data_IF_855167812242
#
_entry.id   IF_855167812242
#
_cell.length_a   1.000
_cell.length_b   1.000
_cell.length_c   1.000
_cell.angle_alpha   90.00
_cell.angle_beta   90.00
_cell.angle_gamma   90.00
#
_symmetry.space_group_name_H-M   'P 1'
#
loop_
_entity.id
_entity.type
_entity.pdbx_description
1 polymer ?
#
# COMPACT_ATOMS: atom_id res chain seq x y z
N UNK A 1 9.53 3.74 17.13
CA UNK A 1 10.40 3.08 16.17
C UNK A 1 10.23 3.31 14.63
N UNK A 2 11.18 3.97 14.13
CA UNK A 2 10.91 3.78 12.28
C UNK A 2 10.11 2.53 11.51
N UNK A 3 9.50 3.07 11.61
CA UNK A 3 7.96 2.48 10.24
C UNK A 3 8.45 2.67 9.19
N UNK A 4 8.51 1.55 8.73
CA UNK A 4 9.29 1.26 7.03
C UNK A 4 8.52 1.40 6.22
N UNK A 5 7.95 2.12 5.85
CA UNK A 5 6.84 2.77 4.55
C UNK A 5 7.73 2.97 3.40
N UNK A 6 7.78 2.68 2.13
CA UNK A 6 8.25 3.03 0.72
C UNK A 6 7.52 3.92 0.02
N UNK A 7 8.36 5.28 -0.45
CA UNK A 7 7.35 6.27 -0.78
C UNK A 7 7.49 6.46 -2.34
N UNK A 8 6.50 7.28 -3.18
CA UNK A 8 6.87 7.30 -4.51
C UNK A 8 6.07 8.49 -4.97
N UNK A 9 6.26 9.03 -5.69
CA UNK A 9 5.36 10.42 -6.17
C UNK A 9 6.65 10.77 -7.80
N UNK A 10 6.00 11.14 -9.19
CA UNK A 10 6.19 11.35 -10.13
C UNK A 10 6.37 13.18 -10.39
N UNK A 11 5.86 13.91 -9.57
CA UNK A 11 6.04 15.42 -9.52
C UNK A 11 7.81 15.79 -8.31
N UNK A 12 7.60 16.67 -8.86
CA UNK A 12 9.45 17.29 -8.34
C UNK A 12 9.16 16.90 -6.56
N UNK A 13 10.24 16.23 -6.01
CA UNK A 13 10.22 15.76 -4.50
C UNK A 13 10.46 17.14 -3.68
N UNK A 14 10.00 17.39 -2.51
CA UNK A 14 10.11 17.89 -1.19
C UNK A 14 10.64 16.80 -0.36
N UNK A 15 11.94 17.37 -0.04
CA UNK A 15 12.09 16.12 1.39
C UNK A 15 12.90 17.04 2.59
N UNK A 16 12.17 16.29 2.90
CA UNK A 16 12.74 16.47 5.10
C UNK A 16 14.12 15.58 5.40
N UNK A 17 14.75 16.20 6.31
CA UNK A 17 15.74 15.73 7.20
C UNK A 17 14.90 14.69 8.54
N UNK A 18 14.24 14.12 8.31
CA UNK A 18 14.18 13.82 9.90
C UNK A 18 15.38 12.69 10.41
N UNK A 19 15.69 13.14 11.75
CA UNK A 19 16.35 12.21 12.23
C UNK A 19 17.79 11.91 11.35
N UNK A 20 18.12 12.62 10.64
CA UNK A 20 19.21 12.10 9.72
C UNK A 20 18.78 11.27 8.80
N UNK A 21 17.78 10.60 8.11
CA UNK A 21 17.08 10.45 6.78
C UNK A 21 16.09 11.21 6.06
N UNK A 22 16.27 11.69 4.77
CA UNK A 22 15.91 12.39 4.01
C UNK A 22 14.75 11.24 3.86
N UNK A 23 13.53 11.84 4.01
CA UNK A 23 11.71 11.64 3.49
C UNK A 23 11.42 12.51 2.56
N UNK A 24 10.58 11.73 1.60
CA UNK A 24 9.59 12.26 0.92
C UNK A 24 8.83 13.13 1.80
N UNK A 25 8.42 14.60 1.73
CA UNK A 25 7.32 15.69 2.13
C UNK A 25 6.12 15.27 1.21
N UNK A 26 6.28 15.35 0.56
CA UNK A 26 4.70 15.08 -0.25
C UNK A 26 4.79 14.02 -1.71
N UNK A 27 4.65 12.77 -0.62
CA UNK A 27 3.99 11.78 -1.25
C UNK A 27 2.82 11.34 -1.71
N UNK A 28 3.04 11.02 -3.07
CA UNK A 28 1.18 10.67 -3.88
C UNK A 28 0.96 9.23 -3.19
N UNK A 29 1.69 8.57 -2.97
CA UNK A 29 1.85 6.44 -3.24
C UNK A 29 2.49 6.52 -1.76
N UNK A 30 2.16 5.74 -0.79
CA UNK A 30 2.70 5.12 0.47
C UNK A 30 2.50 3.42 0.26
N UNK A 31 3.75 2.62 0.06
CA UNK A 31 3.45 1.50 0.35
C UNK A 31 3.54 1.02 1.69
N UNK A 32 3.52 0.27 1.89
CA UNK A 32 3.55 -0.69 3.64
C UNK A 32 3.40 -2.24 3.22
N UNK A 33 4.95 -2.76 3.59
CA UNK A 33 4.64 -4.32 3.52
C UNK A 33 3.96 -4.45 5.54
N UNK A 34 3.12 -5.67 5.14
CA UNK A 34 2.47 -5.69 6.87
C UNK A 34 3.49 -7.05 7.25
N UNK A 35 3.73 -6.69 8.78
CA UNK A 35 4.15 -7.47 9.27
C UNK A 35 3.26 -8.11 10.52
N UNK A 36 3.10 -9.16 11.05
CA UNK A 36 2.06 -9.60 12.30
C UNK A 36 2.20 -8.60 13.39
N UNK A 37 3.95 -7.93 13.64
CA UNK A 37 3.72 -7.01 14.61
C UNK A 37 2.85 -5.45 14.44
N UNK A 38 3.00 -5.14 13.43
CA UNK A 38 2.62 -3.73 12.72
C UNK A 38 1.16 -3.75 11.64
N UNK A 39 1.08 -4.59 11.70
CA UNK A 39 -0.53 -4.29 10.29
C UNK A 39 -1.67 -3.91 10.86
N UNK A 40 -1.83 -4.08 12.05
CA UNK A 40 -3.16 -3.77 13.12
C UNK A 40 -2.95 -1.88 13.10
N UNK A 41 -1.40 -1.30 13.20
CA UNK A 41 -0.82 -0.34 13.45
C UNK A 41 -1.13 0.77 11.91
N UNK A 42 -0.57 -0.37 11.04
CA UNK A 42 -0.21 -0.05 9.63
C UNK A 42 -1.48 0.44 8.64
N UNK A 43 -2.52 -0.89 9.32
CA UNK A 43 -4.11 -0.40 8.45
C UNK A 43 -5.00 0.91 9.56
N UNK A 44 -4.66 1.50 10.60
CA UNK A 44 -5.21 2.18 11.27
C UNK A 44 -4.72 3.24 11.41
N UNK A 45 -4.06 3.52 12.73
CA UNK A 45 -3.80 5.05 13.17
C UNK A 45 -2.44 5.48 11.90
N UNK A 46 -1.45 5.11 11.62
CA UNK A 46 -0.81 5.23 10.25
C UNK A 46 -1.50 5.56 9.04
N UNK A 47 -2.16 5.02 9.00
CA UNK A 47 -2.94 5.50 7.42
C UNK A 47 -3.99 6.58 8.04
N UNK A 48 -4.22 6.83 8.96
CA UNK A 48 -4.92 7.86 9.86
C UNK A 48 -3.91 9.36 9.63
N UNK A 49 -2.66 8.93 10.08
CA UNK A 49 -1.48 10.01 9.74
C UNK A 49 -1.21 10.42 8.94
N UNK A 50 -1.18 9.12 7.61
CA UNK A 50 -0.77 9.86 6.02
C UNK A 50 -2.06 10.97 5.65
N UNK A 51 -2.98 10.79 6.09
CA UNK A 51 -4.14 10.98 5.37
C UNK A 51 -4.19 12.97 5.84
N UNK A 52 -3.21 12.90 6.33
CA UNK A 52 -3.04 14.21 7.02
C UNK A 52 -1.99 15.14 5.69
N UNK A 53 -1.66 14.40 5.10
CA UNK A 53 -0.41 14.91 4.32
C UNK A 53 -1.04 15.01 2.67
N UNK A 54 -1.34 16.63 2.09
CA UNK A 54 -1.99 17.18 1.47
C UNK A 54 -1.91 16.39 -0.31
N UNK A 55 -0.46 15.86 -0.78
CA UNK A 55 -0.34 15.38 -1.86
C UNK A 55 -0.79 13.46 -1.70
N UNK A 56 -1.21 13.32 -0.42
CA UNK A 56 -1.03 11.57 -0.18
C UNK A 56 -2.56 11.09 -0.75
N UNK A 57 -2.77 10.43 -1.97
CA UNK A 57 -3.57 10.05 -2.82
C UNK A 57 -3.81 8.59 -2.74
N UNK A 58 -2.68 7.86 -2.84
CA UNK A 58 -2.79 6.44 -2.84
C UNK A 58 -2.23 5.23 -1.84
N UNK A 59 -2.91 4.23 -1.03
CA UNK A 59 -2.12 3.67 -0.03
C UNK A 59 -2.17 2.25 -0.45
N UNK A 60 -0.99 1.35 -0.37
CA UNK A 60 -1.11 0.13 -1.12
C UNK A 60 -0.51 -0.78 0.32
N UNK A 61 -1.28 -1.52 0.79
CA UNK A 61 -1.05 -2.79 1.92
C UNK A 61 -0.42 -3.71 1.27
N UNK A 62 0.79 -4.41 1.37
CA UNK A 62 1.03 -5.70 0.79
C UNK A 62 1.28 -7.03 2.05
N UNK A 63 0.91 -8.01 1.51
CA UNK A 63 0.29 -9.27 2.39
C UNK A 63 2.09 -9.65 2.66
N UNK A 64 2.70 -10.22 3.70
CA UNK A 64 4.01 -11.13 3.90
C UNK A 64 3.55 -12.27 3.40
N UNK A 65 2.21 -12.58 3.66
CA UNK A 65 2.27 -14.44 4.13
C UNK A 65 0.99 -15.10 2.94
N UNK A 66 0.65 -14.17 2.44
CA UNK A 66 0.15 -14.85 1.02
C UNK A 66 0.15 -13.55 -0.28
N UNK A 67 -0.26 -14.06 -1.37
CA UNK A 67 0.13 -13.10 -2.59
C UNK A 67 -1.35 -12.27 -2.27
N UNK A 68 -1.35 -11.05 -1.55
CA UNK A 68 -2.38 -10.00 -1.54
C UNK A 68 -2.23 -9.26 -1.05
N UNK A 69 -2.78 -7.97 -2.01
CA UNK A 69 -2.71 -6.39 -1.83
C UNK A 69 -4.14 -5.85 -1.49
N UNK A 70 -3.83 -4.78 -0.49
CA UNK A 70 -5.16 -4.21 -0.21
C UNK A 70 -4.62 -2.34 -1.12
N UNK A 71 -5.32 -2.23 -1.83
CA UNK A 71 -5.05 -0.68 -2.60
C UNK A 71 -6.02 0.42 -1.98
N UNK A 72 -6.06 1.38 -1.41
CA UNK A 72 -6.97 2.14 -1.39
C UNK A 72 -6.64 3.56 -1.87
N UNK A 73 -7.34 3.99 -2.64
CA UNK A 73 -7.73 5.33 -3.09
C UNK A 73 -8.37 6.71 -2.77
N UNK A 74 -7.71 7.96 -2.56
CA UNK A 74 -8.70 9.01 -2.36
C UNK A 74 -9.33 9.44 -3.63
N UNK A 75 -10.43 9.94 -3.47
CA UNK A 75 -11.84 10.28 -4.69
C UNK A 75 -11.42 11.87 -4.15
N UNK A 76 -10.83 12.37 -5.33
CA UNK A 76 -10.30 13.82 -5.69
C UNK A 76 -11.57 14.71 -5.75
N UNK A 77 -12.59 14.07 -6.32
CA UNK A 77 -13.95 15.31 -6.56
C UNK A 77 -14.91 15.06 -5.79
N UNK A 78 -14.79 14.22 -4.22
CA UNK A 78 -15.58 14.46 -3.38
C UNK A 78 -15.80 15.89 -2.32
N UNK A 79 -17.16 16.16 -2.25
CA UNK A 79 -17.04 17.21 -1.23
C UNK A 79 -16.35 17.01 0.06
N UNK A 80 -16.39 15.65 0.65
CA UNK A 80 -15.42 15.34 1.91
C UNK A 80 -14.69 13.97 1.22
N UNK A 81 -13.71 14.17 2.02
CA UNK A 81 -12.09 13.32 1.68
C UNK A 81 -12.65 11.82 2.23
N UNK A 82 -13.26 11.02 1.20
CA UNK A 82 -13.43 9.49 0.50
C UNK A 82 -12.31 8.57 -0.05
N UNK A 83 -12.11 7.25 0.70
CA UNK A 83 -11.29 6.52 0.29
C UNK A 83 -12.01 5.05 -0.61
N UNK A 84 -11.84 4.79 -1.71
CA UNK A 84 -12.04 3.72 -2.23
C UNK A 84 -10.89 2.54 -1.54
N UNK A 85 -11.33 1.15 -1.67
CA UNK A 85 -10.50 0.14 -1.87
C UNK A 85 -10.52 -1.15 -2.79
N UNK A 86 -9.27 -1.62 -3.21
CA UNK A 86 -9.46 -2.75 -3.61
C UNK A 86 -8.78 -3.76 -3.48
N UNK A 87 -9.35 -4.93 -3.92
CA UNK A 87 -8.41 -6.48 -3.13
C UNK A 87 -7.93 -6.95 -4.25
N UNK A 88 -6.32 -7.09 -4.33
CA UNK A 88 -5.57 -8.32 -5.06
C UNK A 88 -5.35 -9.54 -4.36
N UNK A 89 -5.97 -10.38 -5.23
CA UNK A 89 -5.94 -11.90 -4.14
C UNK A 89 -5.40 -12.91 -4.99
N UNK A 90 -4.15 -12.88 -5.41
CA UNK A 90 -3.86 -13.84 -6.41
C UNK A 90 -2.40 -13.02 -6.98
N UNK A 91 -1.20 -13.66 -7.42
CA UNK A 91 0.12 -13.32 -8.48
C UNK A 91 -0.51 -12.85 -9.82
N UNK A 92 -1.07 -13.58 -10.09
CA UNK A 92 -1.51 -13.38 -11.55
C UNK A 92 -2.50 -11.88 -11.43
N UNK A 93 -2.87 -11.66 -10.46
CA UNK A 93 -3.06 -10.03 -10.85
C UNK A 93 -2.83 -8.83 -11.04
N UNK A 94 -3.07 -7.51 -11.32
CA UNK A 94 -2.63 -6.40 -11.81
C UNK A 94 -3.34 -5.35 -10.81
N UNK A 95 -2.58 -4.28 -10.54
CA UNK A 95 -2.64 -3.34 -9.99
C UNK A 95 -2.43 -1.90 -10.64
N UNK A 96 -3.48 -1.03 -11.06
CA UNK A 96 -3.26 0.35 -11.41
C UNK A 96 -3.03 1.18 -10.26
N UNK A 97 -1.99 2.11 -10.44
CA UNK A 97 -1.35 3.17 -9.59
C UNK A 97 -1.20 4.34 -10.87
N UNK A 98 -2.60 5.46 -10.39
CA UNK A 98 -3.20 6.49 -11.17
C UNK A 98 -2.09 7.21 -10.84
N UNK A 99 -1.33 7.87 -9.56
CA UNK A 99 -0.57 8.79 -9.43
C UNK A 99 0.35 8.42 -10.01
N UNK A 100 1.23 7.45 -10.45
CA UNK A 100 2.61 6.86 -10.98
C UNK A 100 2.13 6.49 -12.42
N UNK A 101 0.79 6.67 -13.38
CA UNK A 101 0.88 6.36 -14.21
C UNK A 101 1.01 4.73 -14.55
N UNK A 102 1.23 3.97 -14.32
CA UNK A 102 1.91 2.78 -14.35
C UNK A 102 1.36 1.57 -13.66
N UNK A 103 1.59 0.20 -14.26
CA UNK A 103 1.19 -1.28 -13.77
C UNK A 103 1.63 -1.50 -12.96
N UNK A 104 1.56 -2.28 -12.25
CA UNK A 104 2.08 -3.60 -10.96
C UNK A 104 1.73 -4.65 -10.98
N UNK A 105 2.08 -5.68 -11.31
CA UNK A 105 1.77 -7.24 -11.46
C UNK A 105 1.87 -7.38 -9.85
N UNK A 106 1.66 -8.75 -9.13
CA UNK A 106 1.24 -9.15 -8.13
C UNK A 106 3.01 -9.94 -8.40
N UNK A 107 2.83 -10.74 -9.17
CA UNK A 107 4.54 -11.03 -9.63
C UNK A 107 5.41 -11.05 -9.45
N UNK A 108 5.24 -9.66 -9.94
CA UNK A 108 6.66 -8.78 -9.98
C UNK A 108 6.27 -7.95 -8.35
N UNK A 109 5.56 -7.75 -7.46
CA UNK A 109 5.70 -7.14 -6.37
C UNK A 109 5.98 -8.60 -5.10
N UNK A 110 6.09 -9.95 -5.62
CA UNK A 110 6.17 -10.90 -5.43
C UNK A 110 7.46 -11.69 -5.79
N UNK A 111 8.08 -10.75 -7.07
CA UNK A 111 9.52 -11.50 -7.34
C UNK A 111 10.44 -12.20 -6.17
N UNK A 112 10.92 -13.30 -5.95
CA UNK A 112 11.75 -14.08 -5.62
C UNK A 112 11.09 -14.77 -3.91
N UNK A 113 9.64 -14.50 -3.61
CA UNK A 113 8.81 -14.62 -2.79
C UNK A 113 8.22 -16.54 -3.37
N UNK A 114 8.64 -17.42 -2.30
CA UNK A 114 7.91 -18.65 -2.06
C UNK A 114 6.67 -18.26 -1.53
N UNK A 115 5.40 -18.92 -1.70
CA UNK A 115 4.46 -19.66 -0.82
C UNK A 115 4.33 -20.90 -0.84
N UNK A 116 4.14 -21.12 0.36
CA UNK A 116 3.73 -22.72 0.87
C UNK A 116 2.68 -23.28 0.46
N UNK A 117 2.12 -24.06 -0.10
CA UNK A 117 0.81 -24.63 -0.79
C UNK A 117 -0.66 -24.06 -0.11
N UNK A 118 -1.17 -23.48 -0.34
CA UNK A 118 -2.49 -23.40 0.33
C UNK A 118 -3.54 -24.65 0.89
N UNK A 119 -3.33 -25.17 2.01
CA UNK A 119 -3.96 -26.72 2.55
C UNK A 119 -4.96 -26.24 3.23
N UNK A 120 -5.87 -24.74 2.42
CA UNK A 120 -7.19 -24.94 3.05
C UNK A 120 -8.14 -25.41 2.44
N UNK A 121 -9.08 -26.66 2.23
CA UNK A 121 -9.90 -27.07 1.68
C UNK A 121 -10.85 -25.62 1.55
N UNK A 122 -11.81 -26.27 -0.14
CA UNK A 122 -12.59 -25.32 -0.15
C UNK A 122 -13.51 -24.93 0.64
N UNK A 123 -14.34 -24.14 1.19
CA UNK A 123 -15.40 -24.17 2.25
C UNK A 123 -16.50 -24.13 1.54
N UNK A 124 -17.01 -25.62 2.38
CA UNK A 124 -18.14 -26.41 1.06
C UNK A 124 -19.13 -25.54 1.62
N UNK A 125 -19.69 -24.88 0.55
CA UNK A 125 -21.10 -23.69 0.47
C UNK A 125 -22.44 -24.61 1.56
N UNK A 126 -22.43 -24.38 2.62
CA UNK A 126 -23.88 -25.38 3.30
C UNK A 126 -25.07 -24.52 2.50
#
# INVERSE_FOLDING_TARGET
MPVSGHQALCEAPRSESIGGLDVLANPALIVEVLSLGTEAYDRGDKFTHYKSIESFAEYLLIAQHRPHATHYVKNADATYATWSYEELNGLDQTLRLATLDCALTLTDVYQDVEFPPTNVPPLERR
#
